data_IF_312597656024
#
_entry.id   IF_312597656024
#
_cell.length_a   1.000
_cell.length_b   1.000
_cell.length_c   1.000
_cell.angle_alpha   90.00
_cell.angle_beta   90.00
_cell.angle_gamma   90.00
#
_symmetry.space_group_name_H-M   'P 1'
#
loop_
_entity.id
_entity.type
_entity.pdbx_description
1 polymer ?
#
# COMPACT_ATOMS: atom_id res chain seq x y z
N UNK A 1 -18.01 -16.54 -7.99
CA UNK A 1 -16.53 -16.08 -7.65
C UNK A 1 -15.34 -16.88 -7.27
N UNK A 2 -14.32 -17.20 -7.46
CA UNK A 2 -13.64 -18.13 -7.13
C UNK A 2 -12.52 -17.12 -5.28
N UNK A 3 -12.88 -17.52 -4.21
CA UNK A 3 -12.87 -16.64 -3.40
C UNK A 3 -11.08 -16.81 -3.26
N UNK A 4 -10.85 -15.89 -3.20
CA UNK A 4 -9.82 -15.27 -2.91
C UNK A 4 -9.23 -16.02 -0.97
N UNK A 5 -7.90 -15.94 -1.69
CA UNK A 5 -7.44 -16.83 0.27
C UNK A 5 -6.42 -15.73 0.46
N UNK A 6 -6.79 -15.26 2.24
CA UNK A 6 -6.66 -14.55 2.85
C UNK A 6 -5.91 -15.37 3.98
N UNK A 7 -4.65 -14.99 4.07
CA UNK A 7 -3.50 -15.92 5.32
C UNK A 7 -3.60 -14.96 6.38
N UNK A 8 -3.99 -15.04 7.51
CA UNK A 8 -4.15 -14.40 9.07
C UNK A 8 -3.22 -14.72 9.74
N UNK A 9 -1.72 -14.09 9.83
CA UNK A 9 -0.68 -14.19 11.16
C UNK A 9 -0.82 -13.23 12.36
N UNK A 10 -1.37 -14.09 13.29
CA UNK A 10 -1.28 -13.54 14.13
C UNK A 10 -1.32 -14.36 15.59
N UNK A 11 -0.33 -14.23 16.54
CA UNK A 11 -0.56 -15.50 17.98
C UNK A 11 -1.88 -15.03 18.53
N UNK A 12 -2.37 -13.83 18.59
CA UNK A 12 -3.49 -13.61 19.35
C UNK A 12 -4.43 -14.82 18.74
N UNK A 13 -5.51 -15.58 19.36
CA UNK A 13 -6.39 -16.33 18.82
C UNK A 13 -7.54 -15.60 18.46
N UNK A 14 -7.94 -14.30 19.62
CA UNK A 14 -8.95 -13.47 19.48
C UNK A 14 -8.97 -12.72 18.08
N UNK A 15 -7.95 -12.14 17.47
CA UNK A 15 -7.97 -11.64 16.12
C UNK A 15 -8.80 -12.73 15.18
N UNK A 16 -8.06 -13.59 15.41
CA UNK A 16 -8.61 -15.02 14.49
C UNK A 16 -9.89 -15.08 14.30
N UNK A 17 -10.44 -15.23 15.74
CA UNK A 17 -11.80 -15.48 16.12
C UNK A 17 -12.76 -14.50 15.27
N UNK A 18 -12.37 -12.72 15.48
CA UNK A 18 -12.38 -11.70 15.26
C UNK A 18 -12.66 -11.53 13.15
N UNK A 19 -11.57 -11.95 13.01
CA UNK A 19 -11.33 -11.79 11.36
C UNK A 19 -11.98 -12.97 10.72
N UNK A 20 -12.20 -13.67 11.23
CA UNK A 20 -12.58 -15.16 10.13
C UNK A 20 -13.81 -14.74 9.59
N UNK A 21 -14.95 -14.59 10.07
CA UNK A 21 -16.55 -14.43 10.20
C UNK A 21 -16.54 -13.02 9.26
N UNK A 22 -15.94 -12.17 9.46
CA UNK A 22 -16.20 -11.05 8.85
C UNK A 22 -15.45 -11.37 7.28
N UNK A 23 -13.91 -12.16 7.26
CA UNK A 23 -13.57 -12.45 5.91
C UNK A 23 -14.44 -13.31 5.20
N UNK A 24 -14.86 -14.67 5.93
CA UNK A 24 -15.61 -15.48 5.01
C UNK A 24 -17.31 -14.80 4.35
N UNK A 25 -17.95 -14.21 5.17
CA UNK A 25 -18.82 -13.16 4.58
C UNK A 25 -18.84 -12.56 3.35
N UNK A 26 -17.35 -12.09 3.63
CA UNK A 26 -17.21 -11.12 2.01
C UNK A 26 -16.89 -11.95 0.45
N UNK A 27 -16.51 -13.06 0.99
CA UNK A 27 -16.44 -14.58 0.13
C UNK A 27 -14.96 -14.96 0.43
N UNK A 28 -13.90 -14.66 1.55
CA UNK A 28 -12.61 -14.61 1.28
C UNK A 28 -12.55 -16.33 1.65
N UNK A 29 -11.56 -17.28 1.30
CA UNK A 29 -11.01 -18.46 2.10
C UNK A 29 -10.39 -17.77 3.07
N UNK A 30 -10.46 -18.34 4.41
CA UNK A 30 -9.23 -17.62 5.33
C UNK A 30 -8.52 -18.99 6.00
N UNK A 31 -6.99 -18.76 5.77
CA UNK A 31 -5.96 -19.21 6.38
C UNK A 31 -5.55 -18.64 7.38
N UNK A 32 -4.58 -19.52 8.44
CA UNK A 32 -4.08 -18.84 9.53
C UNK A 32 -3.06 -19.76 9.72
N UNK A 33 -2.16 -18.77 10.69
CA UNK A 33 -0.85 -18.70 11.10
C UNK A 33 -0.29 -18.19 11.89
N UNK A 34 0.53 -19.00 13.64
CA UNK A 34 0.40 -18.40 14.95
C UNK A 34 1.88 -17.77 15.13
N UNK A 35 2.62 -18.10 13.83
CA UNK A 35 4.04 -17.98 14.01
C UNK A 35 4.84 -17.63 12.64
N UNK A 36 5.87 -16.89 12.95
CA UNK A 36 6.37 -16.47 11.37
C UNK A 36 6.90 -17.59 10.51
N UNK A 37 7.38 -18.81 10.89
CA UNK A 37 8.20 -19.82 10.43
C UNK A 37 6.82 -20.53 9.69
N UNK A 38 5.06 -20.72 10.36
CA UNK A 38 4.25 -21.46 9.79
C UNK A 38 3.55 -20.66 8.98
N UNK A 39 3.97 -18.92 8.83
CA UNK A 39 3.34 -18.46 7.98
C UNK A 39 4.25 -18.44 6.73
N UNK A 40 5.49 -18.64 6.68
CA UNK A 40 6.89 -18.49 5.64
C UNK A 40 6.05 -19.67 4.80
N UNK A 41 5.59 -21.00 5.93
CA UNK A 41 5.34 -22.28 5.41
C UNK A 41 4.45 -21.72 4.50
N UNK A 42 2.76 -21.49 4.79
CA UNK A 42 1.86 -21.53 4.34
C UNK A 42 1.95 -20.51 3.24
N UNK A 43 2.41 -19.33 3.10
CA UNK A 43 2.63 -18.83 1.87
C UNK A 43 3.03 -19.34 0.80
N UNK A 44 4.63 -19.86 1.15
CA UNK A 44 4.90 -21.10 0.01
C UNK A 44 4.20 -22.46 -0.19
N UNK A 45 3.29 -22.81 0.49
CA UNK A 45 2.76 -24.37 -0.02
C UNK A 45 1.16 -23.92 -0.52
N UNK A 46 0.32 -22.89 0.14
CA UNK A 46 -0.26 -22.38 -0.04
C UNK A 46 -1.25 -21.48 -1.19
N UNK A 47 0.09 -20.75 -1.36
CA UNK A 47 0.01 -19.47 -2.43
C UNK A 47 -1.21 -18.32 -1.85
N UNK A 48 -1.15 -17.69 -0.89
CA UNK A 48 -2.19 -16.82 -0.58
C UNK A 48 -2.26 -15.65 -1.16
N UNK A 49 -3.61 -14.98 -1.73
CA UNK A 49 -3.74 -14.16 -2.28
C UNK A 49 -3.18 -12.63 -1.60
N UNK A 50 -3.41 -12.62 -0.74
CA UNK A 50 -2.83 -11.74 0.57
C UNK A 50 -2.52 -12.07 1.91
N UNK A 51 -2.10 -11.61 2.58
CA UNK A 51 -1.28 -11.66 3.83
C UNK A 51 -1.85 -10.62 5.11
N UNK A 52 -2.23 -11.40 5.47
CA UNK A 52 -2.84 -10.15 7.29
C UNK A 52 -1.24 -10.32 8.21
N UNK A 53 -0.62 -9.67 8.52
CA UNK A 53 0.51 -9.97 9.31
C UNK A 53 0.77 -9.31 10.77
N UNK A 54 0.41 -9.71 11.81
CA UNK A 54 1.23 -9.01 13.05
C UNK A 54 2.91 -9.05 12.65
N UNK A 55 3.18 -7.99 13.38
CA UNK A 55 4.80 -7.96 13.57
C UNK A 55 5.49 -8.61 14.99
N UNK A 56 4.57 -8.57 16.17
CA UNK A 56 4.58 -9.24 17.25
C UNK A 56 4.58 -10.75 17.58
N UNK A 57 4.93 -11.59 16.35
CA UNK A 57 5.02 -12.92 16.29
C UNK A 57 5.91 -13.61 17.75
N UNK A 58 5.88 -14.64 18.02
CA UNK A 58 6.54 -15.38 19.10
C UNK A 58 7.90 -15.89 18.99
N UNK A 59 7.84 -15.77 17.47
CA UNK A 59 9.46 -17.23 16.69
C UNK A 59 10.21 -16.38 16.09
N UNK A 60 9.88 -15.10 15.48
CA UNK A 60 10.87 -13.73 14.89
C UNK A 60 10.30 -12.66 14.72
N UNK A 61 10.61 -11.45 14.12
CA UNK A 61 10.28 -10.00 14.00
C UNK A 61 9.30 -10.43 12.62
N UNK A 62 7.92 -9.84 12.49
CA UNK A 62 7.03 -9.45 11.26
C UNK A 62 7.79 -9.32 10.20
N UNK A 63 8.74 -8.16 10.39
CA UNK A 63 9.38 -7.86 9.15
C UNK A 63 10.63 -8.64 8.49
N UNK A 64 10.88 -9.43 9.07
CA UNK A 64 11.97 -10.38 8.76
C UNK A 64 10.81 -11.50 7.94
N UNK A 65 9.51 -11.84 8.36
CA UNK A 65 8.43 -12.87 7.16
C UNK A 65 8.43 -11.54 6.08
N UNK A 66 8.48 -10.44 6.50
CA UNK A 66 8.00 -9.52 5.01
C UNK A 66 8.99 -9.52 4.04
N UNK A 67 10.29 -9.49 4.23
CA UNK A 67 11.98 -9.66 3.39
C UNK A 67 11.83 -11.22 2.90
N UNK A 68 11.64 -12.03 3.95
CA UNK A 68 11.60 -13.53 3.25
C UNK A 68 10.58 -14.36 2.33
N UNK A 69 9.40 -14.07 2.82
CA UNK A 69 7.86 -13.42 1.92
C UNK A 69 8.40 -13.21 0.16
N UNK A 70 8.71 -11.63 0.74
CA UNK A 70 9.42 -11.12 -0.81
C UNK A 70 10.64 -11.94 -1.79
N UNK A 71 11.07 -12.74 -0.73
CA UNK A 71 12.51 -13.73 -1.92
C UNK A 71 11.30 -14.52 -2.69
N UNK A 72 10.10 -15.18 -2.80
CA UNK A 72 9.38 -15.83 -3.40
C UNK A 72 7.89 -15.87 -3.38
N UNK A 73 7.25 -14.81 -3.33
CA UNK A 73 5.86 -14.38 -3.49
C UNK A 73 5.45 -13.12 -3.70
N UNK A 74 4.73 -12.70 -4.38
CA UNK A 74 4.03 -11.51 -4.73
C UNK A 74 3.14 -11.32 -3.80
N UNK A 75 2.63 -12.23 -2.99
CA UNK A 75 1.16 -11.95 -2.18
C UNK A 75 1.15 -10.44 -1.83
N UNK A 76 0.37 -9.64 -1.59
CA UNK A 76 1.07 -8.29 -0.58
C UNK A 76 0.52 -8.55 0.60
N UNK A 77 1.17 -8.18 1.39
CA UNK A 77 1.30 -7.95 2.67
C UNK A 77 0.74 -7.05 3.21
N UNK A 78 -0.44 -7.21 4.25
CA UNK A 78 -0.94 -5.67 4.91
C UNK A 78 -0.79 -5.86 6.74
N UNK A 79 -0.14 -5.21 6.87
CA UNK A 79 0.68 -5.13 8.40
C UNK A 79 -0.85 -5.13 9.32
N UNK A 80 -0.87 -5.17 11.09
CA UNK A 80 -1.94 -5.45 11.81
C UNK A 80 -0.49 -4.99 12.88
N UNK A 81 -0.57 -3.71 13.42
CA UNK A 81 -0.15 -2.63 13.75
C UNK A 81 -0.72 -2.17 15.31
N UNK A 82 0.20 -2.39 16.26
CA UNK A 82 -0.32 -1.29 17.51
C UNK A 82 -0.31 -0.17 17.53
N UNK A 83 -0.99 0.94 18.16
CA UNK A 83 -0.81 2.43 18.05
C UNK A 83 0.34 3.26 17.99
N UNK A 84 1.72 2.71 18.53
CA UNK A 84 2.36 3.96 19.07
C UNK A 84 3.68 3.46 18.58
N UNK A 85 4.02 3.04 17.22
CA UNK A 85 5.02 2.38 16.55
C UNK A 85 5.09 3.19 15.14
N UNK A 86 5.35 4.55 14.99
CA UNK A 86 5.54 4.87 14.33
C UNK A 86 6.60 4.36 13.07
N UNK A 87 7.82 4.19 13.94
CA UNK A 87 8.87 3.41 13.08
C UNK A 87 8.82 2.10 12.77
N UNK A 88 8.20 1.86 13.51
CA UNK A 88 7.83 -0.01 13.06
C UNK A 88 6.79 0.24 11.69
N UNK A 89 5.97 0.83 11.83
CA UNK A 89 5.17 0.90 10.20
C UNK A 89 5.81 1.33 9.28
N UNK A 90 6.83 2.65 9.23
CA UNK A 90 7.78 2.95 8.29
C UNK A 90 8.58 2.00 7.88
N UNK A 91 9.59 0.72 8.98
CA UNK A 91 10.18 0.01 9.05
C UNK A 91 9.84 -1.15 8.05
N UNK A 92 8.60 -1.45 8.22
CA UNK A 92 7.63 -2.61 7.34
C UNK A 92 7.68 -2.40 6.32
N UNK A 93 6.53 -1.02 6.16
CA UNK A 93 6.59 -0.80 4.54
C UNK A 93 7.87 -0.65 3.65
N UNK A 94 8.83 0.02 4.48
CA UNK A 94 10.53 -0.11 3.29
C UNK A 94 10.76 -1.71 3.58
N UNK A 95 10.44 -2.72 4.67
CA UNK A 95 10.80 -3.84 4.34
C UNK A 95 9.82 -4.46 3.26
N UNK A 96 8.69 -4.16 2.88
CA UNK A 96 8.05 -4.15 1.38
C UNK A 96 6.56 -4.81 1.78
N UNK A 97 6.36 -4.53 3.07
CA UNK A 97 4.74 -4.55 3.34
C UNK A 97 3.71 -3.34 2.04
N UNK A 98 2.56 -3.71 1.92
CA UNK A 98 2.07 -2.90 0.69
C UNK A 98 0.73 -1.65 1.53
N UNK A 99 0.64 -2.05 2.59
CA UNK A 99 -0.38 -0.85 3.95
C UNK A 99 -0.33 -2.01 4.96
N UNK A 100 -0.64 -0.77 6.03
CA UNK A 100 -0.86 -1.18 7.47
C UNK A 100 -2.24 -0.77 7.84
N UNK A 101 -2.59 -1.52 8.86
CA UNK A 101 -4.01 -1.37 10.27
C UNK A 101 -3.51 -1.30 11.46
N UNK A 102 -3.75 -0.13 11.93
CA UNK A 102 -3.89 0.17 13.37
C UNK A 102 -4.85 -0.97 14.31
N UNK A 103 -4.07 -0.94 15.24
CA UNK A 103 -4.93 -2.03 16.27
C UNK A 103 -5.36 -1.07 17.40
N UNK A 104 -6.57 -0.60 18.16
CA UNK A 104 -7.66 -1.46 17.53
C UNK A 104 -8.27 -1.17 16.31
N UNK A 105 -8.65 -1.76 15.14
CA UNK A 105 -9.23 -1.42 13.51
C UNK A 105 -11.00 -1.63 13.57
N UNK A 106 -11.40 -0.80 12.53
CA UNK A 106 -12.84 -1.17 12.60
C UNK A 106 -12.92 -2.24 11.10
N UNK A 107 -13.54 -2.84 11.65
CA UNK A 107 -13.86 -4.02 10.73
C UNK A 107 -14.17 -3.23 8.93
N UNK A 108 -14.95 -2.23 8.43
CA UNK A 108 -14.94 -1.90 7.18
C UNK A 108 -13.90 -1.35 6.90
N UNK A 109 -12.97 -0.87 7.87
CA UNK A 109 -11.50 -0.14 7.27
C UNK A 109 -10.61 -1.13 6.99
N UNK A 110 -10.40 -1.92 7.76
CA UNK A 110 -9.76 -3.03 7.03
C UNK A 110 -9.87 -4.08 5.97
N UNK A 111 -11.86 -3.95 5.78
CA UNK A 111 -11.94 -4.72 4.41
C UNK A 111 -11.86 -3.86 3.31
N UNK A 112 -11.74 -2.65 3.65
CA UNK A 112 -11.48 -1.64 2.52
C UNK A 112 -9.83 -1.89 2.13
N UNK A 113 -9.29 -1.59 3.27
CA UNK A 113 -7.50 -1.61 2.97
C UNK A 113 -7.19 -3.25 2.07
N UNK A 114 -7.85 -4.25 2.34
CA UNK A 114 -7.81 -5.83 1.62
C UNK A 114 -7.91 -5.57 0.42
N UNK A 115 -9.01 -4.89 0.17
CA UNK A 115 -10.01 -4.99 -1.37
C UNK A 115 -8.90 -4.20 -2.29
N UNK A 116 -8.53 -3.11 -1.73
CA UNK A 116 -7.97 -2.05 -2.38
C UNK A 116 -6.17 -2.83 -2.44
N UNK A 117 -5.42 -3.85 -1.64
CA UNK A 117 -3.92 -4.34 -2.17
C UNK A 117 -4.67 -5.23 -2.93
N UNK A 118 -5.73 -6.14 -2.66
CA UNK A 118 -5.74 -7.47 -3.52
C UNK A 118 -6.14 -6.47 -5.18
N UNK A 119 -6.54 -5.81 -5.24
CA UNK A 119 -6.96 -4.81 -6.64
C UNK A 119 -5.57 -4.11 -7.22
N UNK A 120 -5.03 -4.25 -6.20
CA UNK A 120 -3.61 -3.65 -7.06
C UNK A 120 -3.12 -4.57 -7.69
N UNK A 121 -2.59 -6.13 -6.10
CA UNK A 121 -1.84 -7.04 -6.99
C UNK A 121 -2.34 -7.44 -8.07
N UNK A 122 -3.40 -7.58 -8.60
CA UNK A 122 -4.32 -8.12 -9.65
C UNK A 122 -3.69 -6.98 -11.19
N UNK A 123 -3.61 -5.64 -10.87
CA UNK A 123 -3.33 -5.10 -11.62
C UNK A 123 -1.79 -4.75 -11.96
N UNK A 124 -0.96 -5.03 -11.14
CA UNK A 124 0.75 -5.65 -11.29
C UNK A 124 0.77 -6.29 -12.57
N UNK A 125 -0.14 -7.54 -12.57
CA UNK A 125 -0.49 -8.69 -13.73
C UNK A 125 -0.59 -7.86 -15.41
N UNK A 126 -1.24 -6.25 -15.20
CA UNK A 126 -2.08 -6.01 -16.38
C UNK A 126 -1.15 -4.40 -16.27
N UNK A 127 -0.13 -3.92 -17.29
CA UNK A 127 0.06 -2.54 -17.34
C UNK A 127 -1.04 -1.80 -17.07
N UNK A 128 -0.98 -0.94 -15.97
CA UNK A 128 -1.62 0.41 -15.83
C UNK A 128 -1.14 1.56 -16.86
N UNK A 129 -1.78 1.78 -18.07
CA UNK A 129 -1.67 2.04 -18.96
C UNK A 129 -2.07 3.64 -18.54
N UNK A 130 -3.43 3.91 -18.37
CA UNK A 130 -4.36 4.67 -17.95
C UNK A 130 -5.20 5.33 -16.61
N UNK A 131 -4.41 5.62 -15.24
CA UNK A 131 -5.57 6.71 -14.44
C UNK A 131 -6.45 7.95 -14.18
N UNK A 132 -7.63 7.77 -14.01
CA UNK A 132 -8.44 8.69 -13.86
C UNK A 132 -9.13 8.87 -12.16
N UNK A 133 -8.70 9.89 -11.78
CA UNK A 133 -9.13 10.62 -10.45
C UNK A 133 -9.83 11.86 -10.27
N UNK A 134 -10.59 12.24 -9.95
CA UNK A 134 -11.26 13.92 -10.16
C UNK A 134 -10.86 14.59 -10.94
N UNK A 135 -11.83 14.53 -12.23
CA UNK A 135 -11.00 15.10 -13.26
C UNK A 135 -9.60 14.98 -13.48
N UNK A 136 -8.75 14.24 -13.45
CA UNK A 136 -6.80 14.36 -13.44
C UNK A 136 -7.18 13.09 -14.57
N UNK A 137 -6.62 12.82 -15.61
CA UNK A 137 -6.70 12.14 -16.76
C UNK A 137 -4.68 11.71 -16.38
N UNK A 138 -4.29 10.44 -16.54
CA UNK A 138 -2.26 10.10 -16.35
C UNK A 138 -2.65 8.89 -17.34
N UNK A 139 -1.88 9.67 -18.48
CA UNK A 139 -2.13 8.36 -19.79
C UNK A 139 -0.37 7.90 -19.16
N UNK A 140 -0.13 7.26 -18.78
CA UNK A 140 1.14 6.68 -18.31
C UNK A 140 2.23 5.66 -19.69
N UNK A 141 1.08 5.36 -20.89
CA UNK A 141 2.39 4.92 -21.67
C UNK A 141 2.70 6.34 -23.01
N UNK A 142 1.64 7.26 -22.76
CA UNK A 142 2.02 8.41 -23.80
C UNK A 142 2.69 9.59 -22.85
N UNK A 143 3.07 9.85 -21.68
CA UNK A 143 3.53 10.75 -20.58
C UNK A 143 2.52 11.80 -20.85
N UNK A 144 1.35 11.95 -20.77
CA UNK A 144 0.53 12.68 -21.07
C UNK A 144 -0.40 12.63 -19.69
N UNK A 145 -0.44 14.54 -19.09
CA UNK A 145 -1.17 14.53 -18.15
C UNK A 145 -2.14 15.77 -18.17
N UNK A 146 -3.56 15.10 -17.87
CA UNK A 146 -4.31 16.38 -18.52
C UNK A 146 -5.79 16.67 -17.01
N UNK A 147 -6.02 17.81 -16.78
CA UNK A 147 -6.88 18.31 -15.62
C UNK A 147 -8.01 18.85 -16.04
N UNK A 148 -9.24 18.28 -15.97
CA UNK A 148 -10.45 18.64 -16.88
C UNK A 148 -10.59 19.06 -18.11
N UNK A 149 -9.74 17.97 -19.13
CA UNK A 149 -9.66 18.45 -20.76
C UNK A 149 -8.49 18.55 -20.73
N UNK A 150 -7.50 20.25 -20.10
CA UNK A 150 -6.65 20.84 -20.14
C UNK A 150 -5.17 20.73 -19.98
N UNK A 151 -4.59 20.11 -20.70
CA UNK A 151 -2.80 19.82 -20.25
C UNK A 151 -1.85 20.62 -19.54
N UNK A 152 -2.12 19.51 -18.46
CA UNK A 152 -0.84 19.97 -17.22
C UNK A 152 0.80 20.15 -17.73
N UNK A 153 1.16 20.78 -17.24
CA UNK A 153 3.03 20.61 -17.78
C UNK A 153 3.32 20.75 -16.63
N UNK A 154 3.65 18.97 -16.54
CA UNK A 154 4.93 18.83 -15.53
C UNK A 154 6.32 18.51 -16.03
N UNK A 155 7.25 19.58 -14.82
CA UNK A 155 8.48 18.47 -14.83
C UNK A 155 8.88 17.17 -15.39
N UNK A 156 10.01 16.60 -15.77
CA UNK A 156 10.42 15.03 -15.60
C UNK A 156 10.50 14.48 -14.09
N UNK A 157 10.63 15.51 -13.13
CA UNK A 157 10.97 14.81 -11.67
C UNK A 157 9.62 14.76 -11.33
N UNK A 158 8.52 15.46 -11.22
CA UNK A 158 7.51 16.05 -10.96
C UNK A 158 6.42 15.22 -11.63
N UNK A 159 6.74 14.46 -13.11
CA UNK A 159 5.79 13.30 -13.49
C UNK A 159 5.96 11.96 -13.09
N UNK A 160 7.59 11.95 -12.88
CA UNK A 160 7.73 10.15 -12.06
C UNK A 160 7.39 10.26 -10.92
N UNK A 161 7.71 11.48 -9.91
CA UNK A 161 6.37 11.15 -8.64
C UNK A 161 5.08 11.12 -9.01
N UNK A 162 4.66 11.65 -9.81
CA UNK A 162 2.70 11.16 -9.87
C UNK A 162 3.16 10.28 -10.14
N UNK A 163 3.17 9.20 -11.31
CA UNK A 163 3.44 8.63 -11.87
C UNK A 163 3.61 7.00 -11.11
N UNK A 164 4.71 7.34 -9.96
CA UNK A 164 4.68 6.55 -9.21
C UNK A 164 3.31 6.40 -7.70
N UNK A 165 2.98 7.40 -8.12
CA UNK A 165 1.77 7.26 -6.78
C UNK A 165 1.18 6.82 -7.54
N UNK A 166 0.54 7.67 -8.56
CA UNK A 166 -0.62 7.03 -9.36
C UNK A 166 -0.95 5.37 -9.55
N UNK A 167 0.80 4.75 -10.09
CA UNK A 167 0.67 3.20 -10.25
C UNK A 167 0.85 2.95 -8.85
N UNK A 168 1.03 3.61 -7.09
CA UNK A 168 0.34 2.75 -6.19
C UNK A 168 -1.41 2.90 -6.01
N UNK A 169 -1.92 3.51 -6.85
CA UNK A 169 -3.55 3.23 -6.66
C UNK A 169 -3.81 3.35 -4.88
N UNK A 170 -3.38 3.92 -3.99
CA UNK A 170 -4.40 4.06 -3.00
C UNK A 170 -3.04 3.46 -2.08
N UNK A 171 -2.37 2.71 -2.62
CA UNK A 171 -1.19 2.53 -1.94
C UNK A 171 -0.32 3.21 -0.89
N UNK A 172 -0.09 3.31 0.40
CA UNK A 172 0.99 4.21 0.95
C UNK A 172 2.38 3.71 0.40
N UNK A 173 2.87 4.73 0.05
CA UNK A 173 4.42 4.71 -0.20
C UNK A 173 5.09 5.93 0.08
N UNK A 174 5.84 5.35 1.41
CA UNK A 174 7.42 6.09 2.35
C UNK A 174 7.81 7.45 1.68
N UNK A 175 8.31 8.05 1.89
CA UNK A 175 9.44 8.99 1.98
C UNK A 175 10.51 8.55 1.52
N UNK A 176 11.13 7.34 1.80
CA UNK A 176 12.29 6.85 1.28
C UNK A 176 11.87 5.87 -0.11
N UNK A 177 11.16 5.49 -0.12
CA UNK A 177 10.53 4.40 -1.47
C UNK A 177 10.37 5.61 -2.32
N UNK A 178 9.49 6.33 -2.27
CA UNK A 178 9.13 8.27 -2.80
C UNK A 178 10.81 8.27 -3.57
N UNK A 179 11.52 9.06 -2.41
CA UNK A 179 12.72 9.67 -2.79
C UNK A 179 13.96 8.33 -3.51
N UNK A 180 13.83 7.22 -3.25
CA UNK A 180 14.80 6.39 -3.98
C UNK A 180 14.39 5.71 -5.25
N UNK A 181 13.15 5.64 -5.75
CA UNK A 181 12.52 5.52 -6.85
C UNK A 181 12.55 6.63 -7.69
N UNK A 182 12.40 7.81 -7.36
CA UNK A 182 12.73 9.27 -8.14
C UNK A 182 14.05 9.98 -8.40
N UNK A 183 14.86 9.76 -7.33
CA UNK A 183 16.55 10.77 -6.72
C UNK A 183 17.29 9.30 -7.03
N UNK A 184 17.17 8.36 -6.36
CA UNK A 184 18.14 7.56 -6.66
C UNK A 184 18.66 7.25 -4.86
N UNK A 185 18.96 5.93 -4.48
CA UNK A 185 19.08 5.98 -2.48
C UNK A 185 20.11 6.86 -2.19
N UNK A 186 20.98 8.08 -3.12
CA UNK A 186 21.37 8.84 -2.60
C UNK A 186 20.50 9.71 -1.78
N UNK A 187 19.29 10.14 -2.02
CA UNK A 187 18.48 11.15 -1.67
C UNK A 187 16.96 10.47 -0.83
N UNK A 188 17.61 9.31 -0.07
CA UNK A 188 16.51 8.46 0.37
C UNK A 188 15.85 9.45 1.90
N UNK A 189 17.04 9.89 2.47
CA UNK A 189 16.46 10.95 3.48
C UNK A 189 15.81 12.42 3.41
N UNK A 190 16.32 13.09 2.33
CA UNK A 190 15.92 14.09 1.82
C UNK A 190 14.32 14.67 1.51
N UNK A 191 13.61 13.97 3.04
CA UNK A 191 11.97 14.37 2.94
C UNK A 191 11.50 15.69 2.96
N UNK A 192 12.33 17.01 3.26
CA UNK A 192 12.09 17.97 2.82
C UNK A 192 12.08 18.63 1.39
N UNK A 193 12.92 17.66 0.62
CA UNK A 193 13.23 18.26 -0.66
C UNK A 193 11.92 17.26 -1.98
N UNK A 194 11.42 15.99 -1.16
CA UNK A 194 10.06 15.06 -1.67
C UNK A 194 8.80 16.44 -1.12
N UNK A 195 9.21 16.91 0.17
CA UNK A 195 7.42 17.94 0.46
C UNK A 195 7.39 19.19 -0.14
N UNK A 196 8.64 19.64 -1.23
CA UNK A 196 8.36 20.82 -1.83
C UNK A 196 7.74 20.21 -3.39
N UNK A 197 8.48 19.32 -3.96
CA UNK A 197 7.73 18.48 -5.07
C UNK A 197 6.28 18.27 -4.82
N UNK A 198 5.49 17.59 -3.39
CA UNK A 198 4.40 17.45 -3.47
C UNK A 198 3.76 18.90 -3.46
N UNK A 199 4.46 19.76 -2.86
CA UNK A 199 3.89 20.93 -2.39
C UNK A 199 3.50 21.74 -4.24
N UNK A 200 4.37 21.38 -5.36
CA UNK A 200 4.56 21.73 -6.87
C UNK A 200 3.12 20.91 -7.79
N UNK A 201 3.34 19.55 -7.25
CA UNK A 201 2.24 18.63 -7.74
C UNK A 201 0.99 18.73 -7.51
N UNK A 202 0.82 19.24 -6.37
CA UNK A 202 -0.71 19.42 -5.95
C UNK A 202 -1.08 20.85 -5.84
N UNK A 203 -0.20 21.86 -6.39
CA UNK A 203 -0.55 23.36 -7.03
C UNK A 203 -0.85 23.19 -8.43
N UNK A 204 -0.59 22.45 -9.41
CA UNK A 204 -1.04 21.98 -10.80
C UNK A 204 -1.67 20.68 -11.01
N UNK A 205 -2.17 20.00 -9.87
CA UNK A 205 -3.51 18.74 -9.86
C UNK A 205 -4.57 18.88 -9.33
N UNK A 206 -4.39 19.76 -8.22
CA UNK A 206 -5.42 19.71 -7.32
C UNK A 206 -6.48 20.83 -7.51
N UNK A 207 -7.47 20.56 -7.24
CA UNK A 207 -8.79 21.82 -7.29
C UNK A 207 -8.28 22.70 -5.85
N UNK A 208 -8.23 22.14 -5.04
CA UNK A 208 -7.87 22.71 -3.89
C UNK A 208 -6.43 22.53 -3.17
N UNK A 209 -5.12 23.22 -3.34
CA UNK A 209 -4.03 22.51 -3.20
C UNK A 209 -3.93 22.58 -1.00
N UNK A 210 -4.76 23.20 -0.84
CA UNK A 210 -4.82 23.42 0.70
C UNK A 210 -5.40 22.37 0.80
N UNK A 211 -6.66 21.64 0.58
CA UNK A 211 -7.25 20.15 0.99
C UNK A 211 -7.37 19.59 -0.06
N UNK A 212 -6.45 18.77 -0.39
CA UNK A 212 -5.78 17.89 -1.47
C UNK A 212 -6.52 16.53 -1.19
N UNK A 213 -7.17 16.08 -2.52
CA UNK A 213 -7.78 15.10 -2.62
C UNK A 213 -7.29 14.10 -3.44
N UNK A 214 -6.20 14.44 -4.64
CA UNK A 214 -5.59 13.19 -4.85
C UNK A 214 -4.25 12.76 -4.42
N UNK A 215 -3.47 13.53 -3.67
CA UNK A 215 -2.30 13.67 -3.35
C UNK A 215 -2.46 13.55 -2.12
N UNK A 216 -2.87 12.37 -1.35
CA UNK A 216 -2.93 12.18 0.50
C UNK A 216 -2.21 12.37 1.15
N UNK A 217 -1.66 12.75 2.47
CA UNK A 217 -0.53 12.95 3.12
C UNK A 217 -0.98 12.08 4.88
N UNK A 218 -0.36 10.55 4.89
CA UNK A 218 -0.33 10.13 5.50
C UNK A 218 0.89 10.56 6.97
N UNK A 219 0.83 10.71 7.81
CA UNK A 219 1.47 11.82 9.05
C UNK A 219 2.92 11.18 9.14
N UNK A 220 3.92 11.57 9.25
CA UNK A 220 5.49 10.89 9.60
C UNK A 220 5.32 9.50 8.13
N UNK A 221 4.74 9.00 7.73
CA UNK A 221 4.88 7.60 6.95
C UNK A 221 5.11 8.32 5.39
N UNK A 222 3.82 9.17 4.79
CA UNK A 222 4.20 9.08 3.18
C UNK A 222 3.46 10.00 3.04
N UNK A 223 3.00 9.15 1.66
CA UNK A 223 1.86 10.15 0.58
C UNK A 223 1.07 8.84 0.21
N UNK A 224 -0.07 9.08 -0.49
CA UNK A 224 -0.71 7.57 -1.28
C UNK A 224 -1.34 8.36 -2.27
N UNK A 225 -1.92 8.15 -3.10
CA UNK A 225 -2.34 8.37 -4.51
C UNK A 225 -4.27 7.96 -4.49
N UNK A 226 -5.18 9.01 -4.29
CA UNK A 226 -6.12 8.48 -3.79
C UNK A 226 -6.70 7.62 -5.14
N UNK A 227 -7.66 6.78 -3.81
CA UNK A 227 -8.02 5.31 -5.03
C UNK A 227 -8.92 5.70 -6.02
N UNK A 228 -9.51 4.64 -6.67
CA UNK A 228 -10.60 4.80 -7.62
C UNK A 228 -12.22 5.01 -7.11
N UNK A 229 -13.08 6.00 -7.30
CA UNK A 229 -14.25 6.08 -6.52
C UNK A 229 -15.07 4.74 -7.46
N UNK A 230 -15.62 3.94 -6.62
CA UNK A 230 -16.18 2.67 -6.62
C UNK A 230 -17.38 3.04 -7.48
#
# INVERSE_FOLDING_TARGET
MNGERILVVDDEPEILRCLRPALTACGYEVLSAETGRSALHAIASRAPDLVLLDLGLPDMDGKSVITQAGAFSKAPIVVLSARDREAEKISALDAGAVDYVEKPFAIGELMARLRAALRHAAREVGKIERVERGGLVIDLARRLVTKHGATVKLTPKEYELLAILARGDGRLLTHRQLLTAVWGPAHRDDSQYLRVFIGQLRSKIEDDPANPRLILTELGAGYRFAEAES
#
